data_IF_670762139759
#
_entry.id   IF_670762139759
#
_cell.length_a   1.000
_cell.length_b   1.000
_cell.length_c   1.000
_cell.angle_alpha   90.00
_cell.angle_beta   90.00
_cell.angle_gamma   90.00
#
_symmetry.space_group_name_H-M   'P 1'
#
loop_
_entity.id
_entity.type
_entity.pdbx_description
1 polymer ?
#
# COMPACT_ATOMS: atom_id res chain seq x y z
N UNK A 1 13.72 -17.52 -41.72
CA UNK A 1 14.28 -15.88 -41.19
C UNK A 1 13.15 -15.46 -39.93
N UNK A 2 12.22 -16.15 -39.54
CA UNK A 2 11.55 -15.78 -38.44
C UNK A 2 12.42 -16.16 -36.31
N UNK A 3 13.27 -17.05 -36.50
CA UNK A 3 13.79 -17.45 -35.29
C UNK A 3 15.16 -16.36 -35.21
N UNK A 4 15.86 -15.81 -35.51
CA UNK A 4 16.77 -14.66 -35.29
C UNK A 4 16.79 -13.56 -34.82
N UNK A 5 15.58 -12.50 -35.45
CA UNK A 5 14.77 -11.68 -34.79
C UNK A 5 14.26 -11.34 -33.45
N UNK A 6 13.17 -13.26 -32.70
CA UNK A 6 13.80 -12.95 -30.99
C UNK A 6 14.24 -13.08 -30.63
N UNK A 7 15.46 -13.74 -30.53
CA UNK A 7 16.37 -13.69 -29.78
C UNK A 7 17.33 -12.21 -29.81
N UNK A 8 17.52 -11.69 -30.57
CA UNK A 8 18.23 -10.02 -30.66
C UNK A 8 17.54 -9.17 -29.79
N UNK A 9 15.80 -9.43 -29.70
CA UNK A 9 15.23 -8.41 -29.32
C UNK A 9 14.79 -8.94 -27.51
N UNK A 10 14.95 -10.44 -27.01
CA UNK A 10 15.21 -10.53 -25.66
C UNK A 10 16.52 -10.22 -24.59
N UNK A 11 17.91 -10.61 -25.88
CA UNK A 11 18.89 -10.08 -25.16
C UNK A 11 19.08 -8.43 -25.09
N UNK A 12 18.57 -7.91 -25.65
CA UNK A 12 18.33 -6.03 -25.80
C UNK A 12 18.17 -5.75 -24.72
N UNK A 13 16.46 -6.73 -23.95
CA UNK A 13 15.92 -5.93 -23.03
C UNK A 13 16.47 -6.35 -21.73
N UNK A 14 17.09 -7.50 -21.59
CA UNK A 14 17.53 -8.23 -20.46
C UNK A 14 18.80 -7.12 -20.25
N UNK A 15 19.40 -6.88 -21.40
CA UNK A 15 21.00 -5.71 -21.05
C UNK A 15 20.38 -4.39 -20.96
N UNK A 16 19.52 -4.01 -20.86
CA UNK A 16 18.53 -2.81 -20.62
C UNK A 16 18.06 -3.02 -19.19
N UNK A 17 17.46 -3.88 -18.53
CA UNK A 17 17.25 -4.17 -17.06
C UNK A 17 18.41 -4.32 -16.13
N UNK A 18 19.43 -5.26 -16.52
CA UNK A 18 20.73 -5.11 -16.35
C UNK A 18 21.64 -4.06 -15.67
N UNK A 19 21.29 -2.81 -16.99
CA UNK A 19 21.81 -1.71 -17.18
C UNK A 19 21.00 -0.62 -15.62
N UNK A 20 19.58 -0.90 -16.19
CA UNK A 20 18.75 -0.34 -14.59
C UNK A 20 19.33 -0.67 -13.41
N UNK A 21 19.28 -1.82 -13.36
CA UNK A 21 19.77 -2.53 -11.70
C UNK A 21 21.09 -2.50 -11.44
N UNK A 22 22.28 -1.78 -12.49
CA UNK A 22 23.59 -1.64 -12.14
C UNK A 22 23.61 -0.07 -12.07
N UNK A 23 22.77 0.95 -12.65
CA UNK A 23 22.69 2.09 -12.55
C UNK A 23 21.60 2.22 -11.07
N UNK A 24 20.47 1.64 -10.59
CA UNK A 24 20.10 1.65 -9.13
C UNK A 24 21.42 1.44 -7.92
N UNK A 25 22.28 0.34 -8.30
CA UNK A 25 23.18 0.23 -7.68
C UNK A 25 24.33 1.13 -7.32
N UNK A 26 24.91 1.76 -8.46
CA UNK A 26 25.69 3.05 -8.90
C UNK A 26 25.02 4.17 -8.25
N UNK A 27 24.17 4.66 -8.38
CA UNK A 27 23.15 5.72 -7.72
C UNK A 27 23.27 5.44 -6.12
N UNK A 28 22.77 4.50 -5.66
CA UNK A 28 22.50 4.43 -4.19
C UNK A 28 23.92 4.51 -3.84
N UNK A 29 25.33 4.00 -4.65
CA UNK A 29 26.60 4.17 -4.16
C UNK A 29 26.98 5.53 -4.24
N UNK A 30 27.19 5.93 -5.84
CA UNK A 30 27.22 7.78 -5.89
C UNK A 30 26.38 8.63 -5.05
N UNK A 31 25.36 8.25 -4.54
CA UNK A 31 24.50 9.07 -3.08
C UNK A 31 25.65 8.83 -1.99
N UNK A 32 25.61 7.35 -1.61
CA UNK A 32 26.49 7.43 -0.74
C UNK A 32 28.06 7.94 -0.64
N UNK A 33 28.42 7.82 -1.82
CA UNK A 33 29.68 8.51 -1.77
C UNK A 33 29.76 10.03 -2.19
N UNK A 34 28.66 11.13 -2.53
CA UNK A 34 28.12 12.28 -2.69
C UNK A 34 28.43 12.45 -1.57
N UNK A 35 27.66 12.24 -0.14
CA UNK A 35 27.42 12.65 1.04
C UNK A 35 28.48 12.14 1.77
N UNK A 36 29.19 11.41 1.14
CA UNK A 36 30.46 11.06 2.42
C UNK A 36 32.22 12.32 2.29
N UNK A 37 31.38 13.29 1.43
CA UNK A 37 32.17 14.54 1.22
C UNK A 37 32.20 16.24 1.46
N UNK A 38 31.32 15.76 2.09
CA UNK A 38 30.23 17.38 2.01
C UNK A 38 30.72 17.28 4.08
N UNK A 39 31.84 18.01 4.32
CA UNK A 39 32.81 18.04 5.62
C UNK A 39 31.95 17.28 6.64
N UNK A 40 32.86 16.77 7.47
CA UNK A 40 33.15 16.32 8.86
C UNK A 40 33.34 17.09 9.67
N UNK A 41 31.70 17.60 9.96
CA UNK A 41 31.31 18.76 11.06
C UNK A 41 30.05 18.30 11.84
N UNK A 42 30.59 17.83 12.69
CA UNK A 42 29.65 17.21 14.21
C UNK A 42 28.37 16.44 13.54
N UNK A 43 27.77 15.76 12.77
CA UNK A 43 26.48 15.11 12.96
C UNK A 43 26.66 13.33 12.28
N UNK A 44 27.70 12.62 12.56
CA UNK A 44 28.21 11.57 12.38
C UNK A 44 27.83 10.78 13.46
N UNK A 45 26.58 10.67 14.25
CA UNK A 45 25.70 9.87 14.91
C UNK A 45 25.89 8.74 14.12
N UNK A 46 26.32 7.81 14.55
CA UNK A 46 26.24 6.02 14.63
C UNK A 46 25.22 5.98 13.51
N UNK A 47 25.33 4.48 13.13
CA UNK A 47 24.17 4.14 12.17
C UNK A 47 23.36 2.95 13.19
N UNK A 48 23.63 3.44 14.38
CA UNK A 48 22.18 2.29 15.49
C UNK A 48 21.54 3.05 15.70
N UNK A 49 21.15 4.57 15.65
CA UNK A 49 19.66 5.30 16.18
C UNK A 49 19.51 6.25 15.12
N UNK A 50 18.18 5.59 14.84
CA UNK A 50 17.35 6.15 13.73
C UNK A 50 15.89 6.18 14.23
N UNK A 51 15.84 5.59 15.40
CA UNK A 51 13.94 5.66 16.18
C UNK A 51 14.79 7.14 17.43
N UNK A 52 14.34 8.27 18.06
CA UNK A 52 14.39 9.04 19.39
C UNK A 52 14.32 7.68 20.56
N UNK A 53 15.07 7.89 21.74
CA UNK A 53 15.44 6.79 22.28
C UNK A 53 13.84 6.32 23.48
N UNK A 54 13.41 7.36 23.12
CA UNK A 54 12.00 7.06 24.00
C UNK A 54 10.66 6.93 22.69
N UNK A 55 10.97 6.75 21.39
CA UNK A 55 10.31 6.17 20.66
C UNK A 55 10.22 4.17 20.81
N UNK A 56 11.99 4.16 20.75
CA UNK A 56 12.27 2.12 20.97
C UNK A 56 11.10 1.94 21.94
N UNK A 57 11.31 2.91 22.74
CA UNK A 57 10.36 2.47 24.26
C UNK A 57 8.88 1.83 24.41
N UNK A 58 8.11 2.91 23.27
CA UNK A 58 6.78 2.95 22.95
C UNK A 58 6.67 1.43 21.86
N UNK A 59 7.13 1.52 20.87
CA UNK A 59 7.25 0.27 19.80
C UNK A 59 7.40 -0.78 20.17
N UNK A 60 7.67 -1.48 21.16
CA UNK A 60 7.86 -2.66 21.73
C UNK A 60 6.59 -3.26 22.31
N UNK A 61 5.58 -2.69 22.32
CA UNK A 61 4.00 -3.63 23.32
C UNK A 61 2.50 -3.47 22.23
N UNK A 62 2.85 -4.40 21.42
CA UNK A 62 1.32 -3.64 20.69
C UNK A 62 0.61 -4.68 21.22
N UNK A 63 0.13 -4.79 22.28
CA UNK A 63 -0.95 -5.57 22.92
C UNK A 63 -1.08 -4.59 24.16
N UNK A 64 -0.53 -3.41 24.73
CA UNK A 64 -0.81 -2.92 25.91
C UNK A 64 -0.95 -1.27 25.10
N UNK A 65 -0.73 -0.89 24.35
CA UNK A 65 -0.59 0.27 23.25
C UNK A 65 -0.52 0.01 22.01
N UNK A 66 -1.76 -0.48 21.26
CA UNK A 66 -1.47 -0.91 20.27
C UNK A 66 -1.70 0.38 18.96
N UNK A 67 -2.89 1.70 18.97
CA UNK A 67 -2.68 2.15 18.40
C UNK A 67 -0.89 3.32 18.15
N UNK A 68 -0.53 3.50 19.33
CA UNK A 68 1.19 3.82 19.25
C UNK A 68 1.95 3.19 18.84
N UNK A 69 1.87 2.03 19.00
CA UNK A 69 2.88 1.03 18.78
C UNK A 69 2.88 0.89 17.15
N UNK A 70 1.65 1.01 16.53
CA UNK A 70 0.90 0.78 14.99
C UNK A 70 1.52 2.07 14.64
N UNK A 71 1.08 3.27 15.04
CA UNK A 71 1.11 4.32 14.85
C UNK A 71 2.68 5.08 14.88
N UNK A 72 3.55 4.63 15.45
CA UNK A 72 5.36 5.20 15.70
C UNK A 72 5.77 5.03 14.54
N UNK A 73 6.70 6.08 14.11
CA UNK A 73 7.12 6.47 13.07
C UNK A 73 7.80 5.47 12.29
N UNK A 74 7.85 4.94 11.28
CA UNK A 74 8.08 3.70 10.57
C UNK A 74 9.14 4.29 9.62
N UNK A 75 9.31 5.51 9.05
CA UNK A 75 9.83 5.79 8.12
C UNK A 75 11.65 6.16 7.84
N UNK A 76 12.12 5.47 6.84
CA UNK A 76 13.76 5.41 6.59
C UNK A 76 14.15 7.02 6.41
N UNK A 77 15.28 7.83 7.11
CA UNK A 77 15.67 8.90 6.25
C UNK A 77 15.60 9.38 5.08
N UNK A 78 15.68 7.93 4.35
CA UNK A 78 15.81 8.27 2.75
C UNK A 78 14.61 8.51 2.19
N UNK A 79 13.44 8.66 2.53
CA UNK A 79 11.79 8.19 2.54
C UNK A 79 12.08 9.66 1.85
N UNK A 80 12.03 10.74 3.29
CA UNK A 80 11.99 12.19 2.95
C UNK A 80 12.95 12.34 1.77
N UNK A 81 14.36 12.43 1.88
CA UNK A 81 15.22 12.70 0.13
C UNK A 81 14.07 12.12 -0.68
N UNK A 82 13.63 11.12 -1.20
CA UNK A 82 13.02 10.69 -2.26
C UNK A 82 12.03 11.85 -2.25
N UNK A 83 11.04 12.08 -1.32
CA UNK A 83 9.84 12.49 -2.13
C UNK A 83 9.77 14.13 -2.35
N UNK A 84 11.09 14.51 -1.34
CA UNK A 84 11.69 16.08 -1.88
C UNK A 84 12.24 16.43 -3.12
N UNK A 85 12.93 15.42 -3.18
CA UNK A 85 13.81 15.68 -4.72
C UNK A 85 12.94 15.17 -6.07
N UNK A 86 12.35 14.09 -5.66
CA UNK A 86 10.94 13.54 -6.90
C UNK A 86 10.11 14.58 -7.02
N UNK A 87 9.68 15.59 -6.09
CA UNK A 87 8.69 16.68 -6.06
C UNK A 87 9.59 17.43 -7.11
N UNK A 88 10.06 18.26 -6.24
CA UNK A 88 11.06 19.37 -6.72
C UNK A 88 11.22 18.75 -8.24
N UNK A 89 12.04 17.85 -8.82
CA UNK A 89 11.84 17.65 -10.01
C UNK A 89 11.07 17.50 -11.12
N UNK A 90 9.82 17.52 -10.44
CA UNK A 90 8.53 17.48 -11.64
C UNK A 90 8.20 18.94 -11.47
N UNK A 91 7.71 19.50 -10.37
CA UNK A 91 7.11 20.98 -9.99
C UNK A 91 7.99 21.70 -11.00
N UNK A 92 9.80 21.65 -11.03
CA UNK A 92 10.08 22.11 -11.89
C UNK A 92 10.04 21.83 -13.75
N UNK A 93 9.41 20.53 -14.11
CA UNK A 93 9.52 20.12 -15.23
C UNK A 93 8.14 20.55 -15.33
N UNK A 94 6.73 20.45 -14.67
CA UNK A 94 5.43 20.88 -14.69
C UNK A 94 5.76 22.48 -15.26
N UNK A 95 6.39 23.54 -14.67
CA UNK A 95 6.19 24.82 -14.77
C UNK A 95 7.42 24.90 -16.07
N UNK A 96 8.22 24.34 -16.63
CA UNK A 96 8.72 24.19 -18.33
C UNK A 96 7.42 23.69 -19.18
N UNK A 97 6.64 22.72 -19.18
CA UNK A 97 5.60 22.55 -19.45
C UNK A 97 4.29 23.35 -19.71
N UNK A 98 4.38 24.45 -18.63
CA UNK A 98 3.10 25.00 -18.47
C UNK A 98 3.87 26.42 -18.01
N UNK A 99 4.25 26.85 -18.82
CA UNK A 99 4.46 28.96 -18.68
C UNK A 99 3.50 29.78 -18.21
N UNK A 100 2.14 29.11 -17.97
CA UNK A 100 1.17 30.19 -17.52
C UNK A 100 1.05 29.95 -16.24
N UNK A 101 1.74 28.91 -15.59
CA UNK A 101 2.03 29.23 -14.37
C UNK A 101 2.67 30.16 -13.41
N UNK A 102 2.62 30.27 -11.96
CA UNK A 102 3.48 31.32 -11.71
C UNK A 102 4.55 30.71 -10.97
N UNK A 103 5.63 31.58 -10.86
CA UNK A 103 6.82 31.43 -10.16
C UNK A 103 6.65 30.94 -9.36
N UNK A 104 5.97 31.46 -8.41
CA UNK A 104 5.49 30.88 -6.97
C UNK A 104 4.92 29.51 -6.98
N UNK A 105 4.13 29.58 -7.64
CA UNK A 105 3.32 27.85 -8.08
C UNK A 105 4.40 27.04 -7.29
N UNK A 106 3.51 25.96 -5.81
CA UNK A 106 3.93 25.21 -5.13
C UNK A 106 3.40 23.82 -6.04
N UNK A 107 2.50 23.85 -6.53
CA UNK A 107 1.51 22.32 -6.91
C UNK A 107 0.67 21.67 -5.77
N UNK A 108 0.55 22.62 -4.69
CA UNK A 108 -0.47 21.98 -4.32
C UNK A 108 -2.12 21.65 -4.32
N UNK A 109 -2.47 20.99 -3.45
CA UNK A 109 -3.94 20.40 -4.12
C UNK A 109 -4.97 21.75 -3.87
N UNK A 110 -4.59 22.87 -2.68
CA UNK A 110 -5.41 24.17 -2.95
C UNK A 110 -4.72 24.44 -4.47
N UNK A 111 -4.10 25.17 -4.52
CA UNK A 111 -3.81 25.67 -6.09
C UNK A 111 -4.35 24.91 -7.31
N UNK A 112 -3.86 23.82 -7.36
CA UNK A 112 -4.90 23.12 -8.27
C UNK A 112 -6.16 23.13 -8.80
N UNK A 113 -6.72 23.26 -7.14
CA UNK A 113 -8.38 23.27 -7.08
C UNK A 113 -9.02 25.11 -7.64
N UNK A 114 -7.78 25.90 -6.71
CA UNK A 114 -8.75 27.29 -7.18
C UNK A 114 -8.27 27.71 -8.66
N UNK A 115 -6.97 27.30 -8.95
CA UNK A 115 -6.78 27.58 -10.25
C UNK A 115 -7.88 26.75 -11.52
N UNK A 116 -8.40 25.65 -11.10
CA UNK A 116 -9.14 24.84 -12.12
C UNK A 116 -8.39 24.06 -12.84
N UNK A 117 -6.91 23.74 -12.75
CA UNK A 117 -5.75 23.41 -13.35
C UNK A 117 -6.12 21.52 -12.86
N UNK A 118 -7.12 20.91 -13.74
CA UNK A 118 -6.85 19.46 -13.77
C UNK A 118 -6.13 18.75 -14.71
N UNK A 119 -5.77 19.80 -15.81
CA UNK A 119 -4.92 19.05 -16.50
C UNK A 119 -3.29 18.89 -15.77
N UNK A 120 -2.73 20.12 -15.20
CA UNK A 120 -1.59 20.45 -14.92
C UNK A 120 -1.45 19.60 -13.53
N UNK A 121 -2.22 19.86 -12.92
CA UNK A 121 -2.48 18.47 -11.53
C UNK A 121 -2.47 16.64 -12.12
N UNK A 122 -3.22 16.42 -13.03
CA UNK A 122 -3.10 15.12 -13.89
C UNK A 122 -1.25 15.05 -13.95
N UNK A 123 -1.10 16.15 -14.95
CA UNK A 123 0.53 16.00 -15.25
C UNK A 123 1.84 15.93 -14.30
N UNK A 124 1.34 16.96 -13.17
CA UNK A 124 2.37 16.78 -12.16
C UNK A 124 2.20 15.44 -11.37
N UNK A 125 1.30 14.92 -10.98
CA UNK A 125 0.99 12.96 -10.54
C UNK A 125 1.90 12.08 -11.66
N UNK A 126 1.73 12.67 -12.78
CA UNK A 126 2.41 11.55 -13.77
C UNK A 126 3.63 11.70 -13.28
N UNK A 127 4.06 13.32 -13.41
CA UNK A 127 5.62 13.28 -13.45
C UNK A 127 6.46 13.11 -12.09
N UNK A 128 5.63 13.13 -11.37
CA UNK A 128 6.35 12.97 -9.59
C UNK A 128 6.30 11.26 -9.44
N UNK A 129 5.34 10.52 -10.10
CA UNK A 129 5.31 9.14 -10.01
C UNK A 129 6.51 8.42 -11.27
N UNK A 130 7.04 9.48 -12.05
CA UNK A 130 8.12 8.94 -12.89
C UNK A 130 9.18 9.19 -12.20
N UNK A 131 9.12 10.52 -11.52
CA UNK A 131 10.66 11.00 -10.33
C UNK A 131 10.85 9.79 -10.04
N UNK A 132 10.20 9.59 -8.63
CA UNK A 132 10.12 8.97 -7.59
C UNK A 132 10.42 7.29 -8.13
N UNK A 133 10.34 6.84 -9.16
CA UNK A 133 10.75 5.25 -9.88
C UNK A 133 11.75 5.39 -10.03
N UNK A 134 12.39 6.81 -10.54
CA UNK A 134 13.48 6.80 -11.16
C UNK A 134 14.53 6.75 -10.07
N UNK A 135 13.76 7.04 -8.56
CA UNK A 135 14.68 6.96 -7.75
C UNK A 135 14.70 5.76 -6.80
N UNK A 136 13.74 5.20 -6.63
CA UNK A 136 12.64 4.26 -6.03
C UNK A 136 12.03 3.38 -6.62
N UNK A 137 12.21 2.12 -7.79
CA UNK A 137 12.17 1.14 -8.29
C UNK A 137 10.76 0.08 -7.73
N UNK A 138 9.73 1.06 -6.91
CA UNK A 138 8.65 -0.11 -6.47
C UNK A 138 7.49 -0.66 -7.45
N UNK A 139 8.24 -0.66 -8.84
CA UNK A 139 7.50 -1.80 -9.28
C UNK A 139 7.60 -3.19 -9.17
N UNK A 140 8.65 -3.16 -9.29
CA UNK A 140 9.73 -4.96 -8.46
C UNK A 140 8.68 -5.75 -6.90
N UNK A 141 8.39 -4.65 -6.30
CA UNK A 141 7.89 -4.67 -4.72
C UNK A 141 6.15 -4.98 -4.77
N UNK A 142 5.70 -4.39 -5.78
CA UNK A 142 4.22 -4.47 -6.16
C UNK A 142 3.87 -5.69 -6.78
N UNK A 143 4.50 -6.16 -7.56
CA UNK A 143 4.67 -7.65 -8.34
C UNK A 143 5.12 -8.60 -7.50
N UNK A 144 5.94 -8.88 -6.93
CA UNK A 144 6.76 -9.76 -5.54
C UNK A 144 5.31 -9.92 -4.46
N UNK A 145 5.11 -9.03 -4.08
CA UNK A 145 3.67 -8.58 -3.06
C UNK A 145 3.09 -9.58 -3.79
N UNK A 146 1.78 -9.02 -5.01
CA UNK A 146 0.75 -9.22 -5.22
C UNK A 146 0.95 -10.66 -6.08
N UNK A 147 1.99 -11.35 -6.29
CA UNK A 147 1.99 -13.00 -6.77
C UNK A 147 2.11 -13.44 -5.12
N UNK A 148 3.22 -13.15 -4.14
CA UNK A 148 2.57 -13.50 -2.65
C UNK A 148 0.93 -13.55 -2.34
N UNK A 149 0.44 -12.98 -2.31
CA UNK A 149 -0.86 -12.82 -1.49
C UNK A 149 -2.01 -13.31 -2.38
N UNK A 150 -1.95 -13.44 -3.82
CA UNK A 150 -2.79 -14.58 -4.76
C UNK A 150 -2.01 -15.29 -4.41
N UNK A 151 -0.78 -16.26 -3.93
CA UNK A 151 -0.52 -17.78 -3.67
C UNK A 151 -1.43 -17.88 -1.92
N UNK A 152 -1.38 -17.11 -1.39
CA UNK A 152 -1.48 -16.53 0.05
C UNK A 152 -3.00 -16.98 0.26
N UNK A 153 -3.87 -16.28 -0.82
CA UNK A 153 -5.50 -16.41 -0.85
C UNK A 153 -6.27 -17.33 -1.55
N UNK A 154 -5.25 -18.13 -2.45
CA UNK A 154 -5.72 -19.54 -2.90
C UNK A 154 -5.80 -20.56 -2.04
N UNK A 155 -3.92 -20.49 -1.09
CA UNK A 155 -4.15 -21.64 0.00
C UNK A 155 -5.40 -20.93 0.89
N UNK A 156 -5.52 -19.84 0.93
CA UNK A 156 -6.40 -19.41 2.28
C UNK A 156 -8.21 -20.04 1.71
N UNK A 157 -8.46 -19.70 0.25
CA UNK A 157 -9.92 -20.30 -0.38
C UNK A 157 -9.81 -21.96 -0.56
N UNK A 158 -8.91 -22.29 -0.83
CA UNK A 158 -8.51 -24.01 -1.03
C UNK A 158 -9.16 -24.53 0.38
N UNK A 159 -8.39 -24.23 1.38
CA UNK A 159 -8.23 -24.45 2.79
C UNK A 159 -9.84 -24.33 3.12
N UNK A 160 -10.78 -23.41 2.54
CA UNK A 160 -12.01 -23.15 2.96
C UNK A 160 -13.23 -24.20 2.52
N UNK A 161 -14.02 -24.44 3.38
CA UNK A 161 -15.58 -25.24 3.28
C UNK A 161 -16.74 -24.96 2.44
N UNK A 162 -16.13 -23.93 1.10
CA UNK A 162 -16.94 -23.46 0.05
C UNK A 162 -16.66 -24.57 -1.05
N UNK A 163 -18.30 -24.42 -2.19
CA UNK A 163 -17.69 -25.70 -2.97
C UNK A 163 -16.53 -25.33 -3.99
N UNK A 164 -16.11 -26.06 -4.44
CA UNK A 164 -15.29 -26.36 -5.46
C UNK A 164 -15.77 -25.34 -6.59
N UNK A 165 -16.62 -24.88 -7.20
CA UNK A 165 -17.05 -24.17 -8.07
C UNK A 165 -16.83 -22.46 -7.28
N UNK A 166 -16.93 -22.32 -6.38
CA UNK A 166 -16.87 -21.12 -5.56
C UNK A 166 -15.86 -20.90 -5.36
N UNK A 167 -14.89 -21.83 -4.75
CA UNK A 167 -13.48 -21.80 -4.77
C UNK A 167 -12.57 -21.27 -6.62
N UNK A 168 -13.20 -22.11 -7.40
CA UNK A 168 -12.61 -21.65 -8.54
C UNK A 168 -12.70 -20.42 -8.67
N UNK A 169 -14.05 -19.84 -8.32
CA UNK A 169 -14.72 -18.30 -8.64
C UNK A 169 -13.90 -17.40 -8.14
N UNK A 170 -13.53 -17.40 -6.76
CA UNK A 170 -12.99 -16.53 -6.21
C UNK A 170 -11.36 -16.32 -6.29
N UNK A 171 -11.19 -17.90 -6.36
CA UNK A 171 -9.21 -17.71 -7.06
C UNK A 171 -9.54 -17.12 -8.51
N UNK A 172 -10.46 -16.96 -9.17
CA UNK A 172 -10.26 -16.30 -10.61
C UNK A 172 -10.31 -14.85 -10.30
N UNK A 173 -11.01 -14.56 -9.33
CA UNK A 173 -10.75 -13.06 -9.33
C UNK A 173 -9.71 -12.37 -8.48
N UNK A 174 -9.09 -13.30 -7.88
CA UNK A 174 -8.12 -12.77 -7.46
C UNK A 174 -6.77 -12.79 -8.39
N UNK A 175 -6.46 -13.89 -9.29
CA UNK A 175 -5.95 -13.84 -10.09
C UNK A 175 -6.04 -12.82 -11.03
N UNK A 176 -7.34 -12.90 -11.52
CA UNK A 176 -7.53 -11.93 -12.96
C UNK A 176 -7.25 -10.29 -11.90
N UNK A 177 -7.31 -10.23 -10.98
CA UNK A 177 -6.94 -8.42 -10.17
C UNK A 177 -5.82 -8.26 -10.87
N UNK A 178 -5.57 -6.57 -10.88
CA UNK A 178 -4.62 -6.02 -11.13
C UNK A 178 -4.52 -5.25 -10.16
N UNK A 179 -2.67 -4.59 -9.57
CA UNK A 179 -2.02 -3.55 -9.05
C UNK A 179 -1.63 -2.67 -10.43
N UNK A 180 -2.32 -1.88 -10.38
CA UNK A 180 -1.80 -0.27 -11.41
C UNK A 180 -1.27 0.70 -10.95
N UNK A 181 0.39 1.27 -11.42
CA UNK A 181 0.83 2.21 -10.94
C UNK A 181 -0.01 3.68 -11.45
N UNK A 182 0.22 5.21 -11.14
CA UNK A 182 -0.08 6.17 -11.91
C UNK A 182 0.14 6.15 -13.00
N UNK A 183 1.53 5.78 -13.55
CA UNK A 183 2.24 6.08 -14.52
C UNK A 183 1.27 4.40 -16.02
N UNK A 184 1.38 3.35 -15.35
CA UNK A 184 0.47 2.55 -16.04
C UNK A 184 -1.10 3.11 -15.74
N UNK A 185 -2.09 3.74 -15.01
CA UNK A 185 -2.87 4.03 -15.26
C UNK A 185 -3.05 5.32 -16.23
N UNK A 186 -2.25 6.34 -16.39
CA UNK A 186 -1.85 7.50 -17.40
C UNK A 186 -1.73 7.11 -18.76
N UNK A 187 -0.73 6.39 -18.79
CA UNK A 187 -0.40 5.79 -20.30
C UNK A 187 -0.83 4.60 -21.08
N UNK A 188 -1.52 3.69 -20.28
CA UNK A 188 -1.63 2.71 -21.25
C UNK A 188 -3.64 2.82 -21.58
N UNK A 189 -4.20 1.75 -22.26
CA UNK A 189 -5.47 1.82 -22.70
C UNK A 189 -6.19 0.71 -22.30
N UNK A 190 -7.48 0.89 -21.73
CA UNK A 190 -8.70 -0.06 -20.61
C UNK A 190 -9.49 0.39 -20.24
N UNK A 191 -10.74 0.00 -20.67
CA UNK A 191 -11.63 0.13 -20.50
C UNK A 191 -11.95 0.69 -18.98
N UNK A 192 -12.43 1.81 -18.46
CA UNK A 192 -12.51 2.74 -17.51
C UNK A 192 -11.23 3.31 -17.10
N UNK A 193 -10.39 3.73 -17.90
CA UNK A 193 -9.38 4.86 -17.96
C UNK A 193 -9.68 6.03 -17.15
N UNK A 194 -10.26 6.53 -17.68
CA UNK A 194 -11.10 7.64 -17.16
C UNK A 194 -11.34 7.79 -15.90
N UNK A 195 -11.99 6.66 -15.31
CA UNK A 195 -12.75 6.75 -14.20
C UNK A 195 -11.58 6.24 -13.20
N UNK A 196 -10.32 5.83 -13.68
CA UNK A 196 -8.69 5.24 -12.92
C UNK A 196 -8.24 6.47 -12.43
N UNK A 197 -7.84 7.21 -13.74
CA UNK A 197 -7.45 8.64 -14.00
C UNK A 197 -8.06 9.52 -12.88
N UNK A 198 -9.41 9.90 -12.99
CA UNK A 198 -9.99 10.38 -11.64
C UNK A 198 -9.66 9.77 -10.02
N UNK A 199 -10.16 8.62 -10.14
CA UNK A 199 -9.31 7.89 -8.63
C UNK A 199 -8.29 8.11 -8.43
N UNK A 200 -7.50 8.24 -9.33
CA UNK A 200 -5.42 8.28 -8.78
C UNK A 200 -5.70 9.93 -8.30
N UNK A 201 -5.86 10.92 -9.45
CA UNK A 201 -6.05 12.40 -9.12
C UNK A 201 -6.74 12.73 -7.56
N UNK A 202 -7.56 11.93 -7.05
CA UNK A 202 -8.82 11.93 -6.13
C UNK A 202 -7.95 11.88 -4.44
N UNK A 203 -6.89 10.74 -5.28
CA UNK A 203 -6.85 10.00 -3.97
C UNK A 203 -5.33 10.02 -3.90
N UNK A 204 -4.46 10.12 -4.52
CA UNK A 204 -2.97 10.33 -4.58
C UNK A 204 -2.47 12.07 -4.03
N UNK A 205 -3.04 12.66 -4.27
CA UNK A 205 -2.98 14.20 -4.40
C UNK A 205 -2.07 14.35 -5.40
N UNK A 206 -1.87 15.90 -5.81
CA UNK A 206 -1.20 16.65 -6.49
C UNK A 206 -0.02 15.62 -7.34
N UNK A 207 0.76 15.70 -6.46
CA UNK A 207 2.52 14.98 -6.64
C UNK A 207 2.50 13.66 -5.79
N UNK A 208 1.47 12.65 -6.17
CA UNK A 208 1.26 11.18 -5.41
C UNK A 208 1.37 10.73 -4.13
N UNK A 209 2.54 11.83 -3.24
CA UNK A 209 2.38 11.18 -1.93
C UNK A 209 1.38 10.85 -1.31
N UNK A 210 0.27 11.12 -1.62
CA UNK A 210 -0.90 10.53 -1.05
C UNK A 210 -0.74 9.13 -0.32
N UNK A 211 -1.25 8.87 0.82
CA UNK A 211 -0.87 7.21 1.48
C UNK A 211 -2.09 6.81 1.47
N UNK A 212 -2.58 6.28 -0.05
CA UNK A 212 -4.20 5.72 -0.14
C UNK A 212 -4.12 4.54 -1.20
N UNK A 213 -4.52 3.50 -0.86
CA UNK A 213 -4.83 2.39 -1.85
C UNK A 213 -6.54 2.21 -1.75
N UNK A 214 -7.05 2.14 -3.31
CA UNK A 214 -8.25 1.70 -3.61
C UNK A 214 -8.64 0.84 -4.51
N UNK A 215 -9.61 -0.19 -4.36
CA UNK A 215 -10.28 -0.80 -5.22
C UNK A 215 -11.01 -0.27 -6.09
N UNK A 216 -11.08 -0.55 -7.25
CA UNK A 216 -12.52 -0.21 -8.02
C UNK A 216 -12.53 -1.83 -9.07
N UNK A 217 -13.58 -1.78 -9.52
CA UNK A 217 -14.40 -2.35 -10.49
C UNK A 217 -14.84 -1.48 -11.51
N UNK A 218 -14.05 -1.19 -12.66
CA UNK A 218 -14.22 -0.50 -13.71
C UNK A 218 -15.11 -0.96 -14.86
N UNK A 219 -16.10 -0.24 -14.90
CA UNK A 219 -17.18 -0.52 -16.05
C UNK A 219 -16.25 -1.31 -17.42
N UNK A 220 -17.28 -2.19 -17.41
CA UNK A 220 -16.35 -3.10 -19.22
C UNK A 220 -15.07 -3.68 -18.89
N UNK A 221 -14.46 -3.63 -17.25
CA UNK A 221 -13.19 -4.75 -17.06
C UNK A 221 -13.79 -5.88 -17.21
N UNK A 222 -12.72 -6.53 -17.37
CA UNK A 222 -12.87 -8.21 -16.79
C UNK A 222 -12.38 -8.53 -15.89
N UNK A 223 -11.54 -7.88 -15.12
CA UNK A 223 -10.56 -7.56 -13.96
C UNK A 223 -10.77 -6.80 -12.79
N UNK A 224 -10.45 -6.85 -11.68
CA UNK A 224 -10.66 -5.76 -10.61
C UNK A 224 -9.36 -5.12 -10.46
N UNK A 225 -9.39 -3.63 -10.35
CA UNK A 225 -8.03 -2.59 -10.38
C UNK A 225 -7.89 -2.50 -9.30
N UNK A 226 -6.62 -2.27 -8.56
CA UNK A 226 -6.30 -1.84 -7.36
C UNK A 226 -5.18 -0.69 -7.52
N UNK A 227 -5.59 0.61 -7.15
CA UNK A 227 -4.71 1.99 -7.35
C UNK A 227 -4.19 1.85 -6.04
N UNK A 228 -2.78 1.90 -5.83
CA UNK A 228 -1.89 1.79 -4.83
C UNK A 228 -0.72 3.38 -5.02
N UNK A 229 -1.17 4.68 -4.16
CA UNK A 229 -0.72 5.81 -4.63
C UNK A 229 1.05 5.55 -3.76
N UNK A 230 1.81 6.70 -4.74
CA UNK A 230 3.50 6.83 -4.70
C UNK A 230 3.78 6.50 -3.30
N UNK A 231 3.08 7.28 -2.66
CA UNK A 231 3.34 7.63 -1.15
C UNK A 231 3.74 6.36 0.11
N UNK A 232 2.80 5.27 -0.67
CA UNK A 232 2.88 4.29 0.50
C UNK A 232 3.97 3.49 0.11
N UNK A 233 4.22 3.64 -1.24
CA UNK A 233 5.59 2.70 -1.23
C UNK A 233 6.77 3.97 -0.72
N UNK A 234 7.01 4.59 -1.46
CA UNK A 234 7.89 6.01 -0.89
C UNK A 234 7.80 5.86 0.55
N UNK A 235 7.01 5.64 1.72
CA UNK A 235 7.29 5.46 2.79
C UNK A 235 8.47 4.42 3.83
N UNK A 236 8.12 3.32 2.83
CA UNK A 236 9.19 2.45 3.32
C UNK A 236 10.68 1.81 2.31
N UNK A 237 10.89 3.03 1.66
CA UNK A 237 12.35 3.37 0.90
C UNK A 237 13.00 3.39 2.12
N UNK A 238 14.15 2.25 1.15
CA UNK A 238 15.61 2.32 2.55
C UNK A 238 15.41 1.13 4.06
N UNK A 239 14.19 0.48 3.64
CA UNK A 239 13.83 -0.57 4.68
C UNK A 239 14.32 -2.09 4.18
N UNK A 240 14.69 -2.72 4.41
CA UNK A 240 14.83 -4.17 4.39
C UNK A 240 13.63 -4.72 3.48
N UNK A 241 14.06 -5.36 1.99
CA UNK A 241 12.65 -6.02 1.00
C UNK A 241 11.80 -6.70 1.87
N UNK A 242 12.43 -7.46 2.78
CA UNK A 242 11.02 -8.40 3.52
C UNK A 242 10.24 -7.30 4.22
N UNK A 243 10.50 -5.98 4.72
CA UNK A 243 9.84 -5.28 5.62
C UNK A 243 9.05 -4.10 4.62
N UNK A 244 9.39 -4.33 3.62
CA UNK A 244 8.58 -3.39 2.49
C UNK A 244 7.74 -4.69 1.78
N UNK A 245 7.50 -5.55 1.78
CA UNK A 245 6.37 -6.45 0.97
C UNK A 245 5.78 -6.51 2.25
N UNK A 246 6.22 -6.82 3.75
CA UNK A 246 5.57 -7.25 4.35
C UNK A 246 4.63 -6.25 4.84
N UNK A 247 4.55 -4.90 4.74
CA UNK A 247 4.01 -3.84 4.82
C UNK A 247 2.74 -3.88 3.96
N UNK A 248 3.16 -4.64 2.72
CA UNK A 248 2.41 -4.00 1.70
C UNK A 248 1.31 -5.49 1.60
N UNK A 249 1.73 -6.53 1.85
CA UNK A 249 1.07 -8.00 1.97
C UNK A 249 -0.65 -7.90 2.67
N UNK A 250 -0.69 -6.90 3.76
CA UNK A 250 -1.69 -6.70 4.52
C UNK A 250 -2.89 -5.72 3.73
N UNK A 251 -2.05 -4.58 3.20
CA UNK A 251 -3.00 -3.28 2.46
C UNK A 251 -3.02 -4.15 0.93
N UNK A 252 -2.38 -4.71 0.71
CA UNK A 252 -3.12 -5.31 -0.85
C UNK A 252 -3.95 -6.51 -0.64
N UNK A 253 -3.75 -6.88 0.43
CA UNK A 253 -4.56 -8.44 0.74
C UNK A 253 -5.89 -7.70 1.27
N UNK A 254 -6.24 -6.70 1.88
CA UNK A 254 -7.61 -6.32 2.09
C UNK A 254 -8.23 -5.21 0.81
N UNK A 255 -7.48 -4.97 0.15
CA UNK A 255 -8.13 -4.60 -1.31
C UNK A 255 -8.09 -5.67 -2.11
N UNK A 256 -7.88 -6.60 -2.24
CA UNK A 256 -7.89 -7.97 -2.89
C UNK A 256 -9.47 -8.49 -2.39
N UNK A 257 -9.71 -8.47 -0.62
CA UNK A 257 -11.00 -8.98 -0.60
C UNK A 257 -11.89 -7.79 -1.09
N UNK A 258 -11.98 -6.59 -1.37
CA UNK A 258 -13.04 -6.17 -1.47
C UNK A 258 -13.40 -5.95 -3.32
N UNK A 259 -12.37 -6.98 -3.87
CA UNK A 259 -12.96 -7.44 -5.60
C UNK A 259 -13.30 -8.07 -5.07
N UNK A 260 -13.25 -9.38 -4.38
CA UNK A 260 -13.77 -10.67 -3.94
C UNK A 260 -15.54 -10.18 -3.89
N UNK A 261 -15.82 -8.91 -2.89
CA UNK A 261 -16.72 -8.62 -2.35
C UNK A 261 -17.98 -8.07 -3.91
N UNK A 262 -17.02 -7.69 -4.81
CA UNK A 262 -17.47 -6.45 -5.81
C UNK A 262 -18.21 -8.00 -6.60
N UNK A 263 -17.21 -8.68 -6.97
CA UNK A 263 -17.30 -9.98 -7.86
C UNK A 263 -17.74 -11.14 -7.57
N UNK A 264 -17.22 -11.19 -6.59
CA UNK A 264 -18.00 -12.83 -5.60
C UNK A 264 -18.71 -12.59 -5.33
N UNK A 265 -19.58 -11.48 -5.01
CA UNK A 265 -20.53 -11.30 -3.78
C UNK A 265 -19.91 -12.04 -2.28
N UNK A 266 -18.82 -12.07 -1.65
CA UNK A 266 -18.37 -12.59 -0.98
C UNK A 266 -19.38 -12.25 0.73
N UNK A 267 -19.87 -11.10 0.37
CA UNK A 267 -20.76 -10.90 1.87
C UNK A 267 -21.53 -11.27 2.25
N UNK A 268 -21.80 -12.62 1.73
CA UNK A 268 -23.08 -13.83 1.88
C UNK A 268 -22.44 -15.05 2.96
N UNK A 269 -21.56 -15.63 2.45
CA UNK A 269 -21.05 -16.93 2.42
C UNK A 269 -20.08 -17.83 3.90
N UNK A 270 -19.59 -16.62 4.49
CA UNK A 270 -18.21 -16.92 5.55
C UNK A 270 -19.27 -16.65 6.77
N UNK A 271 -20.29 -17.24 6.54
CA UNK A 271 -21.59 -17.27 7.70
C UNK A 271 -21.14 -17.19 9.12
N UNK A 272 -19.89 -18.14 9.69
CA UNK A 272 -19.11 -18.37 10.64
C UNK A 272 -18.03 -16.89 11.10
N UNK A 273 -17.58 -16.45 10.26
CA UNK A 273 -16.25 -15.55 10.31
C UNK A 273 -17.21 -13.68 10.23
N UNK A 274 -18.69 -14.10 9.59
CA UNK A 274 -19.47 -12.60 9.89
C UNK A 274 -20.60 -12.55 11.14
N UNK A 275 -21.13 -13.94 11.38
CA UNK A 275 -21.63 -14.33 12.76
C UNK A 275 -20.79 -13.53 13.92
N UNK A 276 -19.49 -14.60 13.93
CA UNK A 276 -18.67 -13.89 14.83
C UNK A 276 -18.22 -12.39 15.04
N UNK A 277 -17.63 -11.98 14.35
CA UNK A 277 -17.81 -10.14 13.72
C UNK A 277 -19.19 -9.40 14.24
N UNK A 278 -20.17 -10.29 13.65
CA UNK A 278 -21.10 -9.12 13.77
C UNK A 278 -21.48 -9.44 15.38
N UNK A 279 -21.51 -10.71 15.89
CA UNK A 279 -21.64 -10.71 17.25
C UNK A 279 -20.94 -9.40 18.63
N UNK A 280 -20.08 -8.95 17.96
CA UNK A 280 -18.88 -8.43 18.65
C UNK A 280 -18.78 -7.00 18.04
N UNK A 281 -19.48 -6.71 17.15
CA UNK A 281 -20.01 -5.15 16.75
C UNK A 281 -20.82 -4.34 17.41
N UNK A 282 -20.92 -3.67 18.30
CA UNK A 282 -21.86 -2.85 18.97
C UNK A 282 -22.84 -2.17 17.48
N UNK A 283 -24.26 -2.27 17.61
CA UNK A 283 -25.26 -1.09 16.95
C UNK A 283 -25.47 -1.71 15.38
N UNK A 284 -25.93 -3.07 15.69
CA UNK A 284 -26.51 -3.71 14.48
C UNK A 284 -27.75 -3.43 13.57
N UNK A 285 -28.22 -2.18 14.28
CA UNK A 285 -29.27 -2.00 13.77
C UNK A 285 -29.25 -0.12 12.75
N UNK A 286 -27.85 0.24 13.14
CA UNK A 286 -27.66 1.41 12.16
C UNK A 286 -27.40 1.30 10.75
N UNK A 287 -28.25 2.23 9.80
CA UNK A 287 -28.01 2.26 8.56
C UNK A 287 -26.80 1.69 7.86
N UNK A 288 -25.43 2.24 8.12
CA UNK A 288 -24.43 1.52 7.52
C UNK A 288 -23.86 0.61 8.11
N UNK A 289 -24.70 -0.26 9.03
CA UNK A 289 -23.87 -1.99 9.35
C UNK A 289 -22.99 -2.53 8.59
N UNK A 290 -23.48 -2.69 7.38
CA UNK A 290 -23.14 -3.51 6.11
C UNK A 290 -22.07 -2.82 5.93
N UNK A 291 -21.56 -1.61 5.41
CA UNK A 291 -20.77 -0.62 4.85
C UNK A 291 -19.30 -1.37 6.05
N UNK A 292 -19.27 -0.90 7.35
CA UNK A 292 -18.84 -1.31 8.48
C UNK A 292 -18.14 -2.57 8.44
N UNK A 293 -18.83 -3.57 8.38
CA UNK A 293 -18.95 -5.28 8.29
C UNK A 293 -18.19 -5.42 7.42
N UNK A 294 -18.29 -4.90 6.07
CA UNK A 294 -17.47 -5.17 4.62
C UNK A 294 -15.82 -4.92 4.87
N UNK A 295 -15.96 -3.78 5.73
CA UNK A 295 -14.74 -3.23 6.02
C UNK A 295 -13.78 -3.84 6.54
N UNK A 296 -14.68 -4.68 8.08
CA UNK A 296 -13.84 -5.22 9.08
C UNK A 296 -13.85 -6.53 8.29
N UNK A 297 -14.43 -7.20 7.57
CA UNK A 297 -14.32 -8.53 6.88
C UNK A 297 -12.79 -8.42 5.87
N UNK A 298 -12.74 -7.26 5.38
CA UNK A 298 -11.70 -6.91 4.53
C UNK A 298 -10.46 -6.88 5.47
N UNK A 299 -10.41 -6.32 6.29
CA UNK A 299 -9.14 -5.83 7.34
C UNK A 299 -9.37 -7.67 8.09
N UNK A 300 -9.80 -8.61 8.57
CA UNK A 300 -9.52 -9.62 8.91
C UNK A 300 -8.99 -10.65 8.27
N UNK A 301 -9.93 -10.71 6.93
CA UNK A 301 -8.93 -11.81 5.75
C UNK A 301 -7.68 -11.05 5.30
N UNK A 302 -7.63 -9.91 5.37
CA UNK A 302 -6.28 -9.77 5.23
C UNK A 302 -5.13 -9.38 6.42
N UNK A 303 -5.21 -9.68 7.60
CA UNK A 303 -4.71 -10.28 8.91
C UNK A 303 -4.68 -11.33 8.55
N UNK A 304 -5.53 -12.73 8.51
CA UNK A 304 -5.48 -14.19 8.49
C UNK A 304 -4.32 -14.01 7.23
N UNK A 305 -4.52 -13.52 6.30
CA UNK A 305 -3.34 -13.41 5.36
C UNK A 305 -1.96 -13.09 5.59
N UNK A 306 -2.16 -12.12 6.48
CA UNK A 306 -0.61 -11.75 6.62
C UNK A 306 -0.19 -12.57 8.07
N UNK A 307 -0.86 -13.15 8.92
CA UNK A 307 -0.48 -14.21 9.79
C UNK A 307 0.05 -15.51 9.09
N UNK A 308 -0.21 -15.77 7.73
CA UNK A 308 0.00 -16.82 7.04
C UNK A 308 1.63 -16.58 6.73
N UNK A 309 1.56 -15.22 6.06
CA UNK A 309 2.79 -14.95 5.44
C UNK A 309 3.70 -14.98 6.79
N UNK A 310 3.11 -14.70 7.37
CA UNK A 310 4.70 -14.75 8.65
C UNK A 310 4.92 -15.72 9.73
N UNK A 311 3.92 -17.16 9.03
CA UNK A 311 3.87 -18.70 9.94
C UNK A 311 5.38 -18.87 10.27
N UNK A 312 6.08 -18.64 9.20
CA UNK A 312 7.62 -18.83 9.06
C UNK A 312 8.45 -18.12 10.88
N UNK A 313 7.92 -16.79 10.73
CA UNK A 313 8.70 -16.25 11.94
C UNK A 313 8.59 -16.53 13.34
N UNK A 314 9.16 -17.06 13.36
CA UNK A 314 9.38 -17.97 15.03
C UNK A 314 9.87 -16.95 16.50
N UNK A 315 10.37 -16.00 16.25
CA UNK A 315 10.80 -15.25 17.04
C UNK A 315 9.60 -13.95 17.46
N UNK A 316 9.04 -13.88 18.49
CA UNK A 316 7.96 -13.33 18.54
C UNK A 316 7.87 -11.55 18.33
N UNK A 317 9.16 -11.15 19.41
CA UNK A 317 9.48 -9.74 19.00
C UNK A 317 9.23 -9.31 17.14
N UNK A 318 10.01 -9.92 16.61
CA UNK A 318 10.70 -9.54 14.88
C UNK A 318 8.90 -10.13 14.37
N UNK A 319 7.88 -10.97 15.05
CA UNK A 319 6.56 -11.16 14.33
C UNK A 319 5.95 -9.50 14.63
N UNK A 320 5.53 -9.59 15.54
CA UNK A 320 5.15 -7.97 16.55
C UNK A 320 5.50 -6.92 15.71
N UNK A 321 6.85 -6.63 15.46
CA UNK A 321 7.56 -5.66 14.95
C UNK A 321 6.78 -5.68 13.22
N UNK A 322 6.81 -6.79 12.70
CA UNK A 322 6.15 -6.93 11.39
C UNK A 322 4.79 -7.06 11.56
N UNK A 323 3.93 -7.20 12.23
CA UNK A 323 2.54 -7.01 12.12
C UNK A 323 2.10 -5.66 12.27
N UNK A 324 2.99 -4.87 13.22
CA UNK A 324 2.86 -3.22 13.23
C UNK A 324 2.99 -2.56 12.27
N UNK A 325 4.47 -3.08 11.65
CA UNK A 325 4.41 -2.38 10.13
C UNK A 325 3.60 -2.78 9.36
N UNK A 326 2.98 -3.93 8.94
CA UNK A 326 1.62 -3.94 8.43
C UNK A 326 0.28 -3.63 8.74
N UNK A 327 -0.13 -3.10 9.57
CA UNK A 327 -0.69 -2.07 10.15
C UNK A 327 -0.98 -0.88 10.32
N UNK A 328 0.02 -0.20 9.60
CA UNK A 328 0.84 1.24 9.83
C UNK A 328 0.07 2.03 8.92
N UNK A 329 -0.65 1.19 7.78
CA UNK A 329 -1.41 1.98 6.72
C UNK A 329 -2.73 2.69 7.05
N UNK A 330 -3.11 2.35 8.25
CA UNK A 330 -4.27 2.60 9.12
C UNK A 330 -3.91 3.96 10.10
N UNK A 331 -3.13 4.33 10.52
CA UNK A 331 -2.71 5.81 10.61
C UNK A 331 -2.74 6.43 10.06
N UNK A 332 -2.91 6.56 8.47
CA UNK A 332 -2.67 7.57 7.45
C UNK A 332 -4.35 7.72 6.50
N UNK A 333 -5.30 7.00 7.32
CA UNK A 333 -6.56 7.07 7.18
C UNK A 333 -7.33 7.87 7.75
N UNK A 334 -7.70 9.28 7.22
CA UNK A 334 -8.57 10.01 8.15
C UNK A 334 -9.32 9.40 9.16
N UNK A 335 -9.00 9.83 10.16
CA UNK A 335 -10.39 9.21 11.46
C UNK A 335 -11.37 9.23 11.00
N UNK A 336 -13.06 8.93 11.04
CA UNK A 336 -14.27 8.52 10.63
C UNK A 336 -14.51 10.20 11.54
N UNK A 337 -15.16 11.80 10.97
CA UNK A 337 -15.61 12.05 11.06
C UNK A 337 -16.99 12.46 12.13
N UNK A 338 -17.24 12.80 13.31
CA UNK A 338 -18.21 12.60 13.80
C UNK A 338 -19.89 12.44 13.30
N UNK A 339 -19.91 12.50 11.97
CA UNK A 339 -20.84 12.18 11.16
C UNK A 339 -20.45 11.09 10.11
N UNK A 340 -19.29 11.11 10.20
CA UNK A 340 -19.04 9.44 9.47
C UNK A 340 -18.18 8.06 10.56
N UNK A 341 -18.62 8.38 11.54
CA UNK A 341 -18.25 7.46 12.55
C UNK A 341 -19.40 6.59 12.71
N UNK A 342 -20.59 6.94 12.00
CA UNK A 342 -22.01 6.09 11.88
C UNK A 342 -21.49 4.62 10.22
N UNK A 343 -20.24 5.20 9.75
CA UNK A 343 -19.99 4.72 8.56
C UNK A 343 -18.85 3.83 8.45
N UNK A 344 -17.91 3.95 9.81
CA UNK A 344 -16.78 3.40 9.51
C UNK A 344 -16.11 3.17 11.19
N UNK A 345 -15.43 1.61 11.29
CA UNK A 345 -14.71 2.23 12.36
C UNK A 345 -13.49 3.23 12.71
N UNK A 346 -13.39 3.48 13.82
CA UNK A 346 -12.05 4.55 14.40
C UNK A 346 -11.02 3.31 13.63
N UNK A 347 -9.92 4.22 13.12
CA UNK A 347 -8.49 3.13 12.75
C UNK A 347 -7.92 2.44 14.31
N UNK A 348 -8.32 3.17 15.67
CA UNK A 348 -7.93 2.53 16.59
C UNK A 348 -8.84 1.08 16.71
N UNK A 349 -9.94 1.28 16.99
CA UNK A 349 -10.97 -0.04 16.88
C UNK A 349 -10.60 -1.64 15.91
N UNK A 350 -10.03 -0.76 14.91
CA UNK A 350 -9.81 -1.67 13.44
C UNK A 350 -8.71 -2.15 13.77
N UNK A 351 -7.49 -1.61 14.64
CA UNK A 351 -6.10 -2.51 14.53
C UNK A 351 -6.58 -3.46 16.05
N UNK A 352 -7.53 -2.74 17.15
CA UNK A 352 -7.23 -3.29 18.15
C UNK A 352 -8.55 -5.04 17.71
N UNK A 353 -9.33 -4.97 16.76
CA UNK A 353 -10.18 -5.92 16.07
C UNK A 353 -8.62 -7.30 15.43
N UNK A 354 -8.38 -6.45 14.56
CA UNK A 354 -6.98 -7.16 14.19
C UNK A 354 -6.06 -7.98 14.94
N UNK A 355 -6.08 -7.41 15.94
CA UNK A 355 -5.69 -8.15 17.23
C UNK A 355 -6.00 -9.13 17.96
N UNK A 356 -7.57 -9.35 17.88
CA UNK A 356 -8.28 -10.51 18.12
C UNK A 356 -8.74 -11.99 17.38
N UNK A 357 -7.90 -11.33 16.04
CA UNK A 357 -8.07 -12.55 15.25
C UNK A 357 -7.60 -14.09 15.85
N UNK A 358 -7.83 -15.06 15.52
CA UNK A 358 -7.44 -16.31 16.28
C UNK A 358 -6.25 -16.72 15.94
N UNK A 359 -5.68 -16.62 14.47
CA UNK A 359 -3.92 -16.75 14.05
C UNK A 359 -3.33 -15.84 14.82
N UNK A 360 -3.83 -14.68 15.31
CA UNK A 360 -3.05 -13.38 16.20
C UNK A 360 -3.10 -14.38 18.01
N UNK A 361 -3.65 -15.06 18.14
CA UNK A 361 -3.34 -15.85 19.49
C UNK A 361 -1.97 -15.93 20.29
N UNK A 362 -0.79 -15.83 19.54
CA UNK A 362 0.40 -15.97 19.78
C UNK A 362 0.75 -14.75 20.01
N UNK A 363 0.22 -14.06 19.94
CA UNK A 363 1.09 -12.14 20.22
C UNK A 363 -0.08 -12.12 21.64
N UNK A 364 -0.66 -13.33 21.83
CA UNK A 364 -1.07 -12.95 23.66
C UNK A 364 -1.61 -11.56 24.19
N UNK A 365 -2.43 -10.61 23.28
CA UNK A 365 -3.35 -9.51 22.99
C UNK A 365 -4.48 -9.79 23.68
N UNK A 366 -4.97 -9.64 25.06
CA UNK A 366 -6.18 -9.56 25.17
C UNK A 366 -7.31 -10.62 25.94
N UNK A 367 -7.89 -10.88 26.49
CA UNK A 367 -8.77 -11.79 26.46
C UNK A 367 -10.34 -11.69 25.71
N UNK A 368 -11.22 -12.41 25.35
CA UNK A 368 -12.47 -12.18 24.48
C UNK A 368 -12.49 -13.18 23.35
N UNK A 369 -13.80 -13.27 22.73
CA UNK A 369 -13.97 -14.32 21.64
C UNK A 369 -12.97 -13.97 20.63
N UNK A 370 -12.12 -14.35 19.79
CA UNK A 370 -11.37 -14.41 18.66
C UNK A 370 -12.60 -15.07 17.78
N UNK A 371 -12.31 -14.08 16.58
CA UNK A 371 -12.97 -14.03 15.32
C UNK A 371 -11.26 -14.38 14.70
#
# INVERSE_FOLDING_TARGET
MKKAFLTITVISAVFTLAACAKKDSEYAAKMRQKNAGAQVGQTATNHKDGVPKNEKKIATNLCEKPKETVCAVQEAPIAETIRKEGREKALTQLKKEFPQLSAEFKGTSEEFQAGKLYKEELRFLHLSDAAYRMIYDYDKDIQETKALVQKLYAEHIQASTLSDEEKKRQISVINSTDVMSISQIIETTYPGKNAMTILATSNCEGDGLGLRAHSSLLPGASAGVILICPGQFLKLAGKDKDDRITSLVMLLAHEMYHQLQFQARVDVQDAEASKCLRNSMPEHDNKYFETREREAMADMTAGRILMAHLKAVTDLKTKQDRISLAMNWLCHIPDAHEGDSATHFTNEERIKNLLKIKEAAILTCGEGPRC
#
